data_IF_841171515296
#
_entry.id   IF_841171515296
#
_cell.length_a   1.000
_cell.length_b   1.000
_cell.length_c   1.000
_cell.angle_alpha   90.00
_cell.angle_beta   90.00
_cell.angle_gamma   90.00
#
_symmetry.space_group_name_H-M   'P 1'
#
loop_
_entity.id
_entity.type
_entity.pdbx_description
1 polymer ?
#
# COMPACT_ATOMS: atom_id res chain seq x y z
N UNK A 1 -3.71 -19.67 17.89
CA UNK A 1 -4.86 -19.36 17.72
C UNK A 1 -4.61 -17.46 16.81
N UNK A 2 -5.29 -17.10 16.42
CA UNK A 2 -5.49 -15.70 15.82
C UNK A 2 -6.28 -15.09 16.69
N UNK A 3 -5.66 -13.38 17.02
CA UNK A 3 -6.33 -12.98 18.11
C UNK A 3 -7.23 -12.63 17.65
N UNK A 4 -8.53 -12.39 18.17
CA UNK A 4 -9.82 -11.44 17.86
C UNK A 4 -9.23 -10.05 17.42
N UNK A 5 -9.90 -10.10 16.11
CA UNK A 5 -9.90 -8.64 15.48
C UNK A 5 -10.53 -7.14 16.07
N UNK A 6 -10.08 -6.67 17.27
CA UNK A 6 -10.72 -5.53 17.66
C UNK A 6 -11.33 -4.37 16.83
N UNK A 7 -12.37 -3.98 17.51
CA UNK A 7 -13.46 -2.92 16.71
C UNK A 7 -12.41 -1.53 16.34
N UNK A 8 -12.67 -1.04 15.12
CA UNK A 8 -11.81 0.47 15.41
C UNK A 8 -13.15 1.31 14.59
N UNK A 9 -13.61 2.48 14.93
CA UNK A 9 -14.50 3.16 14.93
C UNK A 9 -14.64 4.09 13.19
N UNK A 10 -12.99 4.14 12.45
CA UNK A 10 -13.36 4.14 10.84
C UNK A 10 -12.53 3.08 9.96
N UNK A 11 -12.28 2.18 10.76
CA UNK A 11 -11.36 1.25 10.01
C UNK A 11 -12.12 -0.32 10.37
N UNK A 12 -12.38 -1.06 8.93
CA UNK A 12 -12.77 -2.36 9.26
C UNK A 12 -11.69 -3.12 8.61
N UNK A 13 -11.43 -4.05 9.59
CA UNK A 13 -9.99 -5.50 9.93
C UNK A 13 -11.08 -6.42 9.05
N UNK A 14 -10.83 -7.15 8.02
CA UNK A 14 -11.19 -8.40 8.02
C UNK A 14 -10.31 -9.10 7.43
N UNK A 15 -9.97 -10.70 7.29
CA UNK A 15 -8.92 -11.43 7.24
C UNK A 15 -9.59 -13.45 6.35
N UNK A 16 -8.83 -13.22 5.79
CA UNK A 16 -9.72 -14.60 4.99
C UNK A 16 -8.86 -15.70 5.43
N UNK A 17 -9.56 -16.71 5.02
CA UNK A 17 -8.68 -18.22 5.39
C UNK A 17 -7.38 -18.52 4.51
N UNK A 18 -7.03 -17.42 4.07
CA UNK A 18 -5.34 -17.48 3.61
C UNK A 18 -4.35 -16.41 4.50
N UNK A 19 -4.58 -15.68 5.23
CA UNK A 19 -4.25 -14.83 6.11
C UNK A 19 -4.17 -13.33 5.03
N UNK A 20 -5.46 -13.46 3.99
CA UNK A 20 -4.96 -12.04 3.46
C UNK A 20 -6.03 -10.92 4.76
N UNK A 21 -5.47 -10.05 5.23
CA UNK A 21 -6.05 -9.06 5.47
C UNK A 21 -6.56 -8.12 4.43
N UNK A 22 -7.58 -7.20 4.74
CA UNK A 22 -8.82 -6.22 4.44
C UNK A 22 -8.02 -4.98 5.37
N UNK A 23 -8.03 -3.74 5.44
CA UNK A 23 -8.00 -2.86 5.87
C UNK A 23 -8.81 -1.52 4.71
N UNK A 24 -10.18 -1.42 5.46
CA UNK A 24 -10.83 -1.01 4.91
C UNK A 24 -11.61 0.40 5.07
N UNK A 25 -11.35 1.86 5.00
CA UNK A 25 -11.97 2.98 5.69
C UNK A 25 -13.38 2.85 5.86
N UNK A 26 -13.45 3.26 7.04
CA UNK A 26 -15.25 3.04 7.37
C UNK A 26 -15.49 4.08 8.33
N UNK A 27 -17.31 4.34 7.62
CA UNK A 27 -18.02 5.37 8.32
C UNK A 27 -16.72 6.71 8.02
N UNK A 28 -16.14 6.93 6.88
CA UNK A 28 -15.71 8.40 6.56
C UNK A 28 -16.83 8.57 5.41
N UNK A 29 -16.51 9.99 5.06
CA UNK A 29 -17.57 11.22 4.33
C UNK A 29 -17.41 9.75 2.64
N UNK A 30 -18.33 10.63 1.71
CA UNK A 30 -18.63 9.86 0.45
C UNK A 30 -17.39 9.68 -0.12
N UNK A 31 -16.31 10.68 -0.53
CA UNK A 31 -15.27 10.04 -0.70
C UNK A 31 -14.01 9.80 -0.07
N UNK A 32 -14.43 8.97 1.15
CA UNK A 32 -13.20 8.71 2.29
C UNK A 32 -12.30 9.86 2.48
N UNK A 33 -12.84 10.71 2.98
CA UNK A 33 -11.83 11.67 3.76
C UNK A 33 -11.25 11.11 4.63
N UNK A 34 -10.16 11.64 5.01
CA UNK A 34 -9.34 11.54 5.77
C UNK A 34 -9.45 12.91 7.07
N UNK A 35 -10.10 12.37 7.84
CA UNK A 35 -10.40 13.36 8.86
C UNK A 35 -9.24 12.88 9.85
N UNK A 36 -9.01 13.70 10.52
CA UNK A 36 -8.07 12.88 12.25
C UNK A 36 -8.53 11.70 12.17
N UNK A 37 -10.14 11.58 13.29
CA UNK A 37 -10.35 10.82 13.53
C UNK A 37 -9.94 9.15 12.82
N UNK A 38 -10.10 9.39 11.66
CA UNK A 38 -10.16 8.26 10.66
C UNK A 38 -9.03 8.38 10.12
N UNK A 39 -8.26 9.20 10.43
CA UNK A 39 -6.43 8.79 10.26
C UNK A 39 -5.70 7.88 11.39
N UNK A 40 -6.13 8.14 12.86
CA UNK A 40 -6.03 7.81 13.98
C UNK A 40 -6.18 6.42 13.61
N UNK A 41 -7.82 6.20 13.75
CA UNK A 41 -8.39 4.66 13.48
C UNK A 41 -7.60 3.67 12.78
N UNK A 42 -7.58 4.56 11.37
CA UNK A 42 -6.84 3.58 10.42
C UNK A 42 -5.42 3.06 10.61
N UNK A 43 -4.57 4.18 11.62
CA UNK A 43 -3.46 3.97 11.70
C UNK A 43 -3.22 2.71 13.31
N UNK A 44 -4.29 2.73 13.86
CA UNK A 44 -4.22 1.99 15.02
C UNK A 44 -4.65 0.55 13.86
N UNK A 45 -5.33 0.26 13.01
CA UNK A 45 -5.78 -0.96 12.83
C UNK A 45 -4.32 -1.27 11.64
N UNK A 46 -3.99 -0.63 11.27
CA UNK A 46 -2.28 -0.77 10.19
C UNK A 46 -1.37 -1.22 11.11
N UNK A 47 -1.38 -0.72 12.18
CA UNK A 47 -0.40 -0.89 13.41
C UNK A 47 -0.95 -2.20 14.01
N UNK A 48 -1.84 -3.17 14.19
CA UNK A 48 -2.70 -4.06 14.60
C UNK A 48 -2.16 -4.86 13.92
N UNK A 49 -2.38 -5.05 12.10
CA UNK A 49 -2.34 -5.62 11.48
C UNK A 49 -1.00 -6.21 11.27
N UNK A 50 0.02 -5.36 11.51
CA UNK A 50 1.59 -5.69 11.48
C UNK A 50 2.07 -6.14 12.48
N UNK A 51 1.38 -6.42 13.53
CA UNK A 51 1.55 -7.31 14.20
C UNK A 51 1.13 -8.74 14.52
N UNK A 52 0.05 -9.42 13.26
CA UNK A 52 -0.35 -10.15 12.97
C UNK A 52 1.36 -11.45 12.40
N UNK A 53 1.48 -12.29 12.91
CA UNK A 53 2.24 -13.26 12.11
C UNK A 53 1.52 -14.06 11.44
N UNK A 54 0.15 -14.59 11.16
CA UNK A 54 -0.37 -15.43 10.38
C UNK A 54 -0.36 -14.40 8.83
N UNK A 55 -0.38 -13.01 9.11
CA UNK A 55 -1.12 -11.79 7.96
C UNK A 55 0.69 -12.35 6.56
N UNK A 56 -0.13 -12.64 5.59
CA UNK A 56 0.40 -12.70 4.18
C UNK A 56 0.23 -11.95 3.01
N UNK A 57 -0.83 -10.94 3.36
CA UNK A 57 -0.95 -9.81 2.45
C UNK A 57 -2.26 -8.65 2.89
N UNK A 58 -2.13 -7.50 2.85
CA UNK A 58 -3.04 -6.83 3.67
C UNK A 58 -3.57 -6.00 1.76
N UNK A 59 -5.10 -5.96 1.88
CA UNK A 59 -5.85 -4.97 0.72
C UNK A 59 -5.85 -4.00 1.31
N UNK A 60 -5.86 -2.30 1.01
CA UNK A 60 -6.07 -1.56 1.24
C UNK A 60 -7.00 -1.21 0.49
N UNK A 61 -8.60 -0.23 1.23
CA UNK A 61 -9.43 -0.12 0.33
C UNK A 61 -10.46 1.20 1.45
N UNK A 62 -10.91 1.99 0.35
CA UNK A 62 -12.25 2.91 0.57
C UNK A 62 -13.58 1.98 1.06
N UNK A 63 -14.18 2.43 1.29
CA UNK A 63 -15.61 1.92 0.97
C UNK A 63 -16.12 2.61 -0.26
N UNK A 64 -16.87 1.18 -0.73
CA UNK A 64 -17.91 1.58 -2.57
C UNK A 64 -16.28 1.86 -3.34
N UNK A 65 -16.94 2.48 -4.75
CA UNK A 65 -16.28 2.32 -5.71
C UNK A 65 -15.85 3.86 -6.22
N UNK A 66 -16.67 5.16 -5.57
CA UNK A 66 -16.35 6.22 -6.30
C UNK A 66 -14.95 7.03 -6.20
N UNK A 67 -14.19 6.22 -4.92
CA UNK A 67 -13.20 6.97 -4.30
C UNK A 67 -12.63 5.75 -3.53
N UNK A 68 -10.74 5.82 -3.67
CA UNK A 68 -10.55 5.14 -2.77
C UNK A 68 -10.10 5.97 -1.69
N UNK A 69 -9.62 6.90 -1.65
CA UNK A 69 -9.67 8.54 -0.91
C UNK A 69 -9.49 10.14 -1.45
N UNK A 70 -10.40 10.83 -1.36
CA UNK A 70 -10.49 11.98 -1.79
C UNK A 70 -9.58 12.81 -1.56
N UNK A 71 -8.98 12.68 -0.25
CA UNK A 71 -8.23 13.88 0.36
C UNK A 71 -8.55 13.74 1.57
N UNK A 72 -7.55 14.70 2.59
CA UNK A 72 -7.59 15.12 3.76
C UNK A 72 -8.77 15.77 3.62
N UNK A 73 -9.31 15.99 5.11
CA UNK A 73 -10.82 17.01 5.21
C UNK A 73 -10.06 18.70 5.23
N UNK A 74 -10.98 19.02 4.31
CA UNK A 74 -10.73 20.64 4.15
C UNK A 74 -11.21 21.31 5.07
N UNK A 75 -12.38 20.93 5.84
CA UNK A 75 -12.67 21.82 6.61
C UNK A 75 -12.32 21.77 7.78
N UNK A 76 -11.70 20.65 8.15
CA UNK A 76 -10.90 20.46 9.27
C UNK A 76 -9.61 20.90 9.52
N UNK A 77 -8.49 21.42 7.75
CA UNK A 77 -7.91 22.06 7.81
C UNK A 77 -7.73 23.74 7.92
N UNK A 78 -9.05 24.27 7.28
CA UNK A 78 -9.31 25.65 7.29
C UNK A 78 -9.42 26.29 8.84
N UNK A 79 -9.65 24.90 9.65
CA UNK A 79 -9.62 26.12 11.09
C UNK A 79 -8.11 25.92 11.84
N UNK A 80 -7.15 25.02 11.16
CA UNK A 80 -5.76 25.02 11.68
C UNK A 80 -5.18 26.42 11.56
N UNK A 81 -4.25 26.40 12.56
CA UNK A 81 -3.11 27.47 13.33
C UNK A 81 -1.94 26.64 12.88
N UNK A 82 -0.90 27.45 13.03
CA UNK A 82 0.35 26.58 12.79
C UNK A 82 1.03 25.47 13.79
N UNK A 83 0.67 25.48 14.84
CA UNK A 83 0.78 24.79 15.41
C UNK A 83 -0.29 23.56 15.58
N UNK A 84 -1.20 23.39 15.19
CA UNK A 84 -2.22 22.18 14.82
C UNK A 84 -1.91 21.61 13.55
N UNK A 85 -1.21 22.75 12.68
CA UNK A 85 -1.58 21.93 11.00
C UNK A 85 0.10 21.12 11.07
N UNK A 86 1.07 21.25 12.27
CA UNK A 86 2.06 20.37 12.28
C UNK A 86 1.52 18.90 12.98
N UNK A 87 0.63 18.80 13.78
CA UNK A 87 -0.17 17.98 14.51
C UNK A 87 -0.94 17.27 13.79
N UNK A 88 -1.94 18.09 12.98
CA UNK A 88 -2.60 17.77 11.76
C UNK A 88 -1.78 16.49 10.62
N UNK A 89 -0.74 17.15 10.08
CA UNK A 89 -0.20 16.57 9.05
C UNK A 89 0.71 15.61 9.76
N UNK A 90 1.21 15.44 10.95
CA UNK A 90 1.96 14.21 11.11
C UNK A 90 0.85 13.14 11.27
N UNK A 91 0.20 13.31 11.69
CA UNK A 91 -0.72 12.19 11.96
C UNK A 91 -1.09 11.29 10.27
N UNK A 92 -1.24 12.57 9.43
CA UNK A 92 -1.28 11.84 8.02
C UNK A 92 -0.04 11.01 7.71
N UNK A 93 1.31 11.19 8.21
CA UNK A 93 2.44 10.75 7.87
C UNK A 93 2.24 9.38 8.87
N UNK A 94 1.72 9.63 10.04
CA UNK A 94 2.15 8.23 10.22
C UNK A 94 0.87 7.21 10.16
N UNK A 95 0.05 7.76 9.79
CA UNK A 95 -0.64 6.37 8.91
C UNK A 95 -0.23 6.02 7.72
N UNK A 96 0.84 6.71 6.92
CA UNK A 96 1.38 6.16 5.82
C UNK A 96 2.46 5.12 5.94
N UNK A 97 3.41 5.70 6.87
CA UNK A 97 4.42 4.97 7.79
C UNK A 97 3.89 3.35 8.42
N UNK A 98 2.63 3.79 9.52
CA UNK A 98 2.14 2.72 9.82
C UNK A 98 1.80 1.32 8.58
N UNK A 99 1.03 2.41 7.70
CA UNK A 99 1.00 0.95 5.81
C UNK A 99 2.25 0.81 5.48
N UNK A 100 3.36 1.56 5.37
CA UNK A 100 4.31 1.31 4.85
C UNK A 100 5.00 0.23 5.56
N UNK A 101 5.09 0.11 6.96
CA UNK A 101 5.82 -0.75 7.59
C UNK A 101 5.15 -1.82 8.28
N UNK A 102 4.16 -2.53 7.60
CA UNK A 102 3.62 -3.49 7.64
C UNK A 102 4.60 -4.59 6.69
N UNK A 103 5.10 -5.65 7.45
CA UNK A 103 5.89 -6.30 7.20
C UNK A 103 5.30 -7.50 6.03
N UNK A 104 4.21 -7.31 5.64
CA UNK A 104 3.81 -8.22 4.57
C UNK A 104 3.50 -7.86 3.32
N UNK A 105 3.12 -7.48 2.16
CA UNK A 105 2.77 -7.33 1.14
C UNK A 105 1.53 -6.10 0.82
N UNK A 106 1.29 -4.73 0.95
CA UNK A 106 0.30 -4.47 0.86
C UNK A 106 -0.18 -3.76 -0.41
N UNK A 107 -1.38 -3.79 -0.81
CA UNK A 107 -1.81 -3.71 -2.41
C UNK A 107 -3.24 -2.61 -2.14
N UNK A 108 -3.26 -1.06 -3.02
CA UNK A 108 -3.73 -0.16 -2.76
C UNK A 108 -4.96 -0.84 -3.86
N UNK A 109 -6.21 -1.20 -3.82
CA UNK A 109 -7.25 -0.89 -4.57
C UNK A 109 -7.92 0.50 -4.68
N UNK A 110 -8.03 0.43 -6.13
CA UNK A 110 -7.79 2.22 -6.41
C UNK A 110 -9.28 2.26 -7.64
N UNK A 111 -10.03 2.54 -6.87
CA UNK A 111 -11.48 2.56 -7.77
C UNK A 111 -11.38 4.06 -7.71
N UNK A 112 -12.20 5.02 -8.98
CA UNK A 112 -12.47 6.04 -8.62
C UNK A 112 -11.29 7.29 -8.13
N UNK A 113 -11.87 8.49 -7.42
CA UNK A 113 -10.98 9.02 -7.09
C UNK A 113 -9.79 8.59 -6.11
N UNK A 114 -8.34 9.58 -6.47
CA UNK A 114 -7.59 9.13 -5.78
C UNK A 114 -6.46 10.33 -5.42
N UNK A 115 -6.67 11.35 -4.53
CA UNK A 115 -6.45 12.33 -4.60
C UNK A 115 -5.90 13.08 -3.01
N UNK A 116 -4.59 13.48 -3.23
CA UNK A 116 -3.72 14.37 -2.55
C UNK A 116 -3.15 13.27 -1.06
N UNK A 117 -3.80 13.28 0.13
CA UNK A 117 -3.81 12.70 0.96
C UNK A 117 -3.81 10.89 0.70
N UNK A 118 -4.82 10.70 -0.08
CA UNK A 118 -5.29 9.42 -1.20
C UNK A 118 -3.96 8.75 -2.04
N UNK A 119 -3.54 9.78 -3.01
CA UNK A 119 -2.28 9.52 -3.53
C UNK A 119 -0.92 8.95 -2.57
N UNK A 120 -0.87 9.76 -1.82
CA UNK A 120 0.15 9.37 -0.91
C UNK A 120 0.20 8.73 0.03
N UNK A 121 -0.87 7.93 0.17
CA UNK A 121 -1.39 6.46 1.17
C UNK A 121 -0.92 5.10 -0.33
N UNK A 122 -1.92 5.73 -1.04
CA UNK A 122 -1.16 4.84 -1.90
C UNK A 122 -0.38 4.77 -2.57
N UNK A 123 0.98 5.87 -2.49
CA UNK A 123 2.30 5.63 -2.44
C UNK A 123 2.78 4.93 -1.56
N UNK A 124 2.39 5.10 -0.15
CA UNK A 124 2.98 4.21 0.44
C UNK A 124 2.86 2.47 0.42
N UNK A 125 2.06 1.86 -0.30
CA UNK A 125 1.28 1.00 -0.64
C UNK A 125 2.62 0.41 -1.47
N UNK A 126 2.74 -1.39 -1.09
CA UNK A 126 3.94 -1.82 -2.25
C UNK A 126 3.33 -2.16 -3.73
N UNK A 127 2.49 -1.93 -3.77
CA UNK A 127 1.66 -2.55 -5.43
C UNK A 127 0.11 -1.39 -5.25
N UNK A 128 -0.15 -0.83 -6.32
CA UNK A 128 -1.31 0.02 -6.62
C UNK A 128 -2.49 -0.70 -8.10
N UNK A 129 -3.15 -0.92 -8.04
CA UNK A 129 -4.30 -1.04 -8.49
C UNK A 129 -5.58 -0.68 -9.02
N UNK A 130 -5.54 -0.13 -10.48
CA UNK A 130 -6.82 0.47 -10.42
C UNK A 130 -7.91 0.30 -11.77
N UNK A 131 -8.78 0.78 -11.07
CA UNK A 131 -9.70 0.81 -12.69
C UNK A 131 -9.26 2.10 -13.08
N UNK A 132 -9.94 1.47 -14.47
CA UNK A 132 -10.13 2.43 -15.94
C UNK A 132 -10.52 3.69 -15.62
N UNK A 133 -11.33 3.80 -14.73
CA UNK A 133 -12.54 5.12 -14.68
C UNK A 133 -11.50 6.50 -13.35
N UNK A 134 -10.69 5.23 -12.77
CA UNK A 134 -9.71 6.07 -11.83
C UNK A 134 -8.98 7.80 -11.87
N UNK A 135 -9.51 8.50 -11.07
CA UNK A 135 -8.51 9.65 -11.26
C UNK A 135 -7.58 9.95 -10.37
N UNK A 136 -6.36 10.68 -10.54
CA UNK A 136 -5.12 10.57 -9.80
C UNK A 136 -4.92 12.17 -9.35
N UNK A 137 -4.24 13.19 -8.62
CA UNK A 137 -3.76 14.28 -8.57
C UNK A 137 -3.53 14.50 -7.05
N UNK A 138 -2.29 15.67 -7.13
CA UNK A 138 -2.08 16.15 -5.67
C UNK A 138 -2.26 17.95 -6.28
N UNK A 139 -3.89 17.59 -5.86
CA UNK A 139 -4.22 19.68 -6.00
C UNK A 139 -4.17 20.68 -4.81
N UNK A 140 -3.19 19.93 -3.68
CA UNK A 140 -2.80 21.19 -2.74
C UNK A 140 -2.51 22.23 -3.02
N UNK A 141 -1.98 22.67 -4.42
CA UNK A 141 -1.13 23.76 -4.49
C UNK A 141 -2.71 24.42 -4.62
N UNK A 142 -3.78 24.30 -5.12
CA UNK A 142 -5.27 24.88 -5.50
C UNK A 142 -5.91 25.74 -4.35
N UNK A 143 -5.41 24.74 -3.18
CA UNK A 143 -5.89 25.46 -1.70
C UNK A 143 -4.86 26.08 -1.34
N UNK A 144 -3.88 26.65 -1.34
CA UNK A 144 -2.45 27.19 -1.34
C UNK A 144 -1.83 26.72 -0.43
N UNK A 145 -1.69 25.08 -0.32
CA UNK A 145 -0.60 24.47 0.66
C UNK A 145 0.13 23.62 -0.08
N UNK A 146 1.26 22.93 0.09
CA UNK A 146 2.39 22.28 -0.50
C UNK A 146 1.59 20.59 -0.18
N UNK A 147 2.47 20.23 -1.49
CA UNK A 147 2.25 18.27 -0.75
C UNK A 147 3.22 18.13 -0.22
N UNK A 148 3.24 17.32 0.74
CA UNK A 148 4.17 17.40 1.68
C UNK A 148 4.87 15.34 2.05
N UNK A 149 4.90 14.94 3.09
CA UNK A 149 4.86 13.43 3.59
C UNK A 149 5.12 12.63 2.83
N UNK A 150 4.37 11.86 2.18
CA UNK A 150 4.74 10.86 1.42
C UNK A 150 4.61 11.03 -0.27
N UNK A 151 3.79 12.37 -0.53
CA UNK A 151 4.46 12.89 -1.81
C UNK A 151 5.72 12.97 -2.12
N UNK A 152 7.10 13.01 -1.38
CA UNK A 152 8.54 12.51 -1.22
C UNK A 152 8.90 11.50 -2.56
N UNK A 153 8.08 10.51 -2.09
CA UNK A 153 8.06 8.79 -2.86
C UNK A 153 7.36 9.29 -4.57
N UNK A 154 6.76 10.34 -4.83
CA UNK A 154 6.51 10.43 -6.31
C UNK A 154 7.56 10.74 -7.20
N UNK A 155 9.01 11.34 -7.06
CA UNK A 155 10.28 11.20 -7.74
C UNK A 155 10.68 9.91 -8.36
N UNK A 156 10.22 9.04 -7.46
CA UNK A 156 11.03 7.43 -7.34
C UNK A 156 9.87 6.64 -8.12
N UNK A 157 9.00 7.02 -7.92
CA UNK A 157 7.72 6.13 -8.79
C UNK A 157 7.58 6.71 -10.26
N UNK A 158 7.52 7.62 -10.32
CA UNK A 158 7.16 8.23 -11.55
C UNK A 158 7.89 9.29 -12.37
N UNK A 159 8.80 9.56 -11.66
CA UNK A 159 10.19 10.37 -12.22
C UNK A 159 9.64 11.73 -11.94
N UNK A 160 10.56 12.69 -11.99
CA UNK A 160 10.90 14.12 -11.72
C UNK A 160 9.73 14.80 -12.46
N UNK A 161 9.62 14.60 -13.99
CA UNK A 161 8.98 15.47 -14.54
C UNK A 161 7.41 15.41 -14.27
N UNK A 162 6.58 14.35 -14.55
CA UNK A 162 5.77 13.91 -13.75
C UNK A 162 5.27 14.71 -12.59
N UNK A 163 6.51 14.66 -11.56
CA UNK A 163 5.77 14.54 -9.96
C UNK A 163 5.87 16.29 -10.52
N UNK A 164 6.88 16.85 -10.97
CA UNK A 164 6.54 18.65 -11.37
C UNK A 164 5.27 18.68 -11.42
N UNK A 165 5.20 18.42 -12.29
CA UNK A 165 3.44 18.51 -12.83
C UNK A 165 2.73 18.61 -12.23
N UNK A 166 2.27 17.48 -11.54
CA UNK A 166 1.26 17.11 -10.41
C UNK A 166 1.35 18.61 -9.57
N UNK A 167 2.47 18.22 -8.68
CA UNK A 167 2.65 18.90 -7.17
C UNK A 167 2.79 20.57 -7.94
N UNK A 168 3.00 21.18 -8.73
CA UNK A 168 3.07 22.25 -9.32
C UNK A 168 1.75 23.31 -10.02
N UNK A 169 0.96 22.06 -10.61
CA UNK A 169 -0.53 22.69 -11.60
C UNK A 169 -1.57 22.38 -10.68
N UNK A 170 -1.07 21.12 -9.83
CA UNK A 170 -2.56 20.61 -9.08
C UNK A 170 -3.81 19.55 -9.90
N UNK A 171 -3.32 19.74 -11.19
CA UNK A 171 -4.08 18.93 -12.26
C UNK A 171 -3.86 17.58 -11.57
N UNK A 172 -5.29 16.80 -12.86
CA UNK A 172 -5.05 15.51 -12.88
C UNK A 172 -5.27 14.90 -13.77
N UNK A 173 -4.89 13.43 -13.63
CA UNK A 173 -4.56 12.62 -14.65
C UNK A 173 -5.16 11.53 -14.65
N UNK A 174 -6.32 10.52 -15.60
CA UNK A 174 -6.72 9.48 -15.40
C UNK A 174 -5.14 7.63 -15.33
N UNK A 175 -5.77 7.18 -15.47
CA UNK A 175 -5.58 5.53 -14.85
C UNK A 175 -4.57 5.64 -16.20
N UNK A 176 -5.15 5.85 -16.88
CA UNK A 176 -4.05 5.02 -18.41
C UNK A 176 -2.61 6.21 -18.15
N UNK A 177 -2.76 7.64 -17.86
CA UNK A 177 -1.79 8.23 -17.66
C UNK A 177 -0.68 7.94 -16.33
N UNK A 178 -1.14 7.80 -15.63
CA UNK A 178 -0.92 6.54 -14.00
C UNK A 178 0.08 5.87 -13.87
N UNK A 179 -0.59 4.91 -14.85
CA UNK A 179 0.41 3.85 -15.60
C UNK A 179 1.64 4.02 -16.30
N UNK A 180 0.88 4.87 -17.61
CA UNK A 180 2.34 5.39 -17.99
C UNK A 180 3.14 5.96 -17.70
N UNK A 181 2.98 6.75 -16.73
CA UNK A 181 4.03 7.06 -15.50
C UNK A 181 4.90 6.43 -14.49
N UNK A 182 4.06 5.42 -14.50
CA UNK A 182 4.75 4.07 -13.75
C UNK A 182 4.18 4.22 -12.27
N UNK A 183 2.76 5.05 -12.06
CA UNK A 183 2.01 5.05 -10.58
C UNK A 183 1.68 3.78 -10.34
N UNK A 184 1.02 3.30 -11.04
CA UNK A 184 0.40 2.03 -11.50
C UNK A 184 1.12 0.99 -11.77
N UNK A 185 0.58 -0.20 -11.16
CA UNK A 185 1.22 -1.66 -11.55
C UNK A 185 0.37 -1.82 -12.77
N UNK A 186 -1.09 -1.73 -12.67
CA UNK A 186 -2.11 -2.66 -12.88
C UNK A 186 -3.43 -1.91 -12.80
N UNK A 187 -3.96 -1.42 -14.49
CA UNK A 187 -5.32 -0.89 -14.60
C UNK A 187 -6.60 -2.33 -14.97
N UNK A 188 -7.26 -2.20 -14.69
CA UNK A 188 -8.18 -3.16 -15.06
C UNK A 188 -9.80 -2.00 -15.67
N UNK A 189 -10.48 -3.06 -16.83
CA UNK A 189 -11.98 -2.27 -16.98
C UNK A 189 -12.71 -1.93 -15.49
N UNK A 190 -13.39 -0.65 -15.67
CA UNK A 190 -14.50 -0.50 -14.20
C UNK A 190 -15.45 -1.78 -13.87
N UNK A 191 -15.29 -1.74 -12.26
CA UNK A 191 -16.04 -2.59 -12.16
C UNK A 191 -14.98 -4.15 -11.66
N UNK A 192 -14.04 -4.23 -12.32
CA UNK A 192 -13.00 -5.75 -12.37
C UNK A 192 -12.13 -5.31 -11.42
N UNK A 193 -11.97 -4.43 -10.43
CA UNK A 193 -10.78 -4.31 -9.88
C UNK A 193 -10.75 -5.45 -8.93
N UNK A 194 -11.70 -5.78 -8.11
CA UNK A 194 -11.78 -6.43 -6.90
C UNK A 194 -10.94 -8.19 -7.50
N UNK A 195 -11.30 -8.78 -8.71
CA UNK A 195 -10.69 -9.67 -9.17
C UNK A 195 -9.55 -9.08 -10.20
N UNK A 196 -8.60 -8.25 -10.19
CA UNK A 196 -7.70 -7.43 -10.21
C UNK A 196 -6.68 -8.02 -8.89
N UNK A 197 -7.56 -7.54 -8.35
CA UNK A 197 -6.77 -7.40 -6.34
C UNK A 197 -6.34 -9.24 -6.08
N UNK A 198 -7.89 -10.35 -6.53
CA UNK A 198 -7.15 -11.41 -6.22
C UNK A 198 -6.54 -11.71 -7.29
N UNK A 199 -6.49 -11.69 -8.07
CA UNK A 199 -5.41 -12.31 -9.12
C UNK A 199 -3.69 -12.02 -8.63
N UNK A 200 -3.65 -10.53 -8.01
CA UNK A 200 -2.68 -10.26 -7.46
C UNK A 200 -1.81 -10.92 -6.32
N UNK A 201 -3.08 -11.03 -5.18
CA UNK A 201 -3.10 -11.44 -3.72
C UNK A 201 -3.26 -13.35 -3.94
N UNK A 202 -3.54 -13.75 -4.50
CA UNK A 202 -3.38 -15.19 -4.82
C UNK A 202 -1.37 -15.69 -5.44
N UNK A 203 -1.14 -15.77 -5.64
CA UNK A 203 0.35 -16.07 -5.67
C UNK A 203 0.77 -15.56 -4.51
N UNK A 204 0.81 -14.36 -4.13
CA UNK A 204 1.26 -13.70 -2.70
C UNK A 204 1.31 -14.88 -1.79
N UNK A 205 -0.25 -14.89 -1.79
CA UNK A 205 -0.61 -16.00 -0.50
C UNK A 205 -0.34 -17.34 -0.63
N UNK A 206 0.04 -17.92 -1.82
CA UNK A 206 0.33 -19.12 -2.37
C UNK A 206 2.37 -19.27 -1.59
N UNK A 207 2.94 -18.08 -1.57
CA UNK A 207 4.45 -18.01 -1.44
C UNK A 207 4.65 -18.34 -0.22
N UNK A 208 6.09 -18.89 0.14
CA UNK A 208 6.66 -18.55 1.30
C UNK A 208 6.66 -17.79 2.06
N UNK A 209 5.86 -17.11 3.57
CA UNK A 209 5.41 -16.47 4.24
C UNK A 209 6.78 -15.75 4.82
N UNK A 210 7.34 -16.24 4.81
CA UNK A 210 9.09 -15.79 5.90
C UNK A 210 9.89 -15.04 4.43
N UNK A 211 9.90 -15.75 3.21
CA UNK A 211 10.31 -15.70 1.87
C UNK A 211 9.87 -14.16 1.52
N UNK A 212 8.33 -13.87 1.30
CA UNK A 212 8.06 -12.55 1.10
C UNK A 212 7.91 -11.20 2.43
N UNK A 213 7.60 -12.28 3.30
CA UNK A 213 8.42 -10.94 4.71
C UNK A 213 9.71 -10.52 4.38
N UNK A 214 11.25 -11.42 4.29
CA UNK A 214 12.31 -10.85 3.96
C UNK A 214 12.75 -10.06 2.60
N UNK A 215 12.12 -10.73 1.52
CA UNK A 215 11.71 -10.03 0.26
C UNK A 215 11.47 -8.57 0.11
N UNK A 216 10.16 -8.31 1.34
CA UNK A 216 9.81 -6.81 1.16
C UNK A 216 10.46 -5.97 2.22
N UNK A 217 11.41 -6.89 3.38
CA UNK A 217 12.08 -6.25 3.96
C UNK A 217 13.91 -5.32 3.33
N UNK A 218 13.84 -6.12 2.12
CA UNK A 218 14.96 -6.62 1.43
C UNK A 218 14.72 -4.93 0.63
N UNK A 219 13.50 -4.81 -0.26
CA UNK A 219 13.22 -4.14 -0.85
C UNK A 219 13.31 -2.80 -0.45
N UNK A 220 12.47 -2.49 1.18
CA UNK A 220 12.68 -1.49 1.53
C UNK A 220 14.40 -1.28 1.77
N UNK A 221 15.48 -1.96 2.11
CA UNK A 221 16.66 -1.91 2.68
C UNK A 221 16.99 -1.60 1.15
N UNK A 222 16.94 -1.47 0.29
CA UNK A 222 17.34 -1.17 -0.99
C UNK A 222 17.33 0.37 -1.40
N UNK A 223 16.18 0.71 -1.24
CA UNK A 223 15.81 2.28 -1.48
C UNK A 223 16.19 2.95 -0.54
N UNK A 224 16.52 2.62 0.87
CA UNK A 224 17.64 3.95 2.07
C UNK A 224 19.21 3.48 2.08
N UNK A 225 19.65 2.24 1.40
CA UNK A 225 20.87 1.87 1.14
C UNK A 225 21.77 2.79 0.06
N UNK A 226 22.87 2.47 0.34
CA UNK A 226 23.91 2.18 -1.27
C UNK A 226 23.99 0.43 -2.01
N UNK A 227 24.25 0.86 -2.92
CA UNK A 227 24.13 -0.76 -3.84
C UNK A 227 25.33 -1.69 -3.17
N UNK A 228 26.23 -1.65 -2.95
CA UNK A 228 26.92 -2.25 -1.90
C UNK A 228 26.48 -2.97 -0.67
N UNK A 229 26.04 -2.20 0.58
CA UNK A 229 25.13 -2.34 1.35
C UNK A 229 24.08 -3.34 1.05
N UNK A 230 23.19 -2.91 0.05
CA UNK A 230 22.03 -4.05 -0.30
C UNK A 230 22.20 -5.03 -0.98
N UNK A 231 23.41 -5.23 -1.27
CA UNK A 231 24.52 -6.59 -2.07
C UNK A 231 24.57 -7.43 -0.90
N UNK A 232 25.48 -6.94 -0.07
CA UNK A 232 25.96 -7.56 1.53
C UNK A 232 24.41 -7.96 1.84
N UNK A 233 23.30 -6.99 2.38
CA UNK A 233 22.28 -7.74 3.09
C UNK A 233 21.25 -8.61 2.43
N UNK A 234 21.32 -8.63 0.88
CA UNK A 234 21.17 -9.97 0.59
C UNK A 234 21.78 -11.40 1.24
N UNK A 235 23.00 -11.48 0.20
CA UNK A 235 23.42 -12.38 0.95
C UNK A 235 22.84 -13.34 2.17
N UNK A 236 23.47 -12.01 3.05
CA UNK A 236 22.82 -12.91 4.48
C UNK A 236 21.56 -13.32 4.70
N UNK A 237 20.69 -12.19 3.82
CA UNK A 237 19.00 -12.89 4.15
C UNK A 237 18.71 -13.86 3.46
N UNK A 238 19.37 -14.06 1.95
CA UNK A 238 19.88 -15.55 1.61
C UNK A 238 20.10 -16.54 2.50
N UNK A 239 20.99 -16.11 2.89
CA UNK A 239 21.56 -17.22 4.46
C UNK A 239 20.80 -17.51 5.23
N UNK A 240 20.08 -16.33 6.08
CA UNK A 240 18.78 -16.25 6.86
C UNK A 240 17.75 -17.79 6.42
N UNK A 241 17.60 -17.32 5.28
CA UNK A 241 16.31 -18.00 4.93
C UNK A 241 16.19 -19.76 5.03
N UNK A 242 17.70 -20.50 5.01
CA UNK A 242 18.00 -21.44 4.88
C UNK A 242 18.06 -22.18 6.78
N UNK A 243 17.87 -21.49 7.47
CA UNK A 243 17.58 -21.51 9.01
C UNK A 243 16.29 -22.35 8.93
N UNK A 244 15.36 -22.18 8.28
CA UNK A 244 14.25 -22.99 8.63
C UNK A 244 13.92 -23.88 7.15
N UNK A 245 13.01 -24.55 7.75
CA UNK A 245 12.47 -25.98 6.42
C UNK A 245 11.59 -25.23 5.35
N UNK A 246 10.98 -23.86 5.54
CA UNK A 246 10.25 -23.31 4.35
C UNK A 246 11.13 -23.30 3.12
N UNK A 247 12.40 -23.11 2.96
CA UNK A 247 13.33 -23.10 1.31
C UNK A 247 13.04 -24.69 0.71
N UNK A 248 12.93 -25.68 1.70
CA UNK A 248 13.24 -27.17 1.67
C UNK A 248 11.36 -27.51 1.04
N UNK A 249 10.71 -26.94 1.91
CA UNK A 249 9.25 -27.54 1.75
C UNK A 249 8.60 -26.75 0.60
N UNK A 250 8.78 -25.56 0.08
CA UNK A 250 8.97 -24.75 -1.30
C UNK A 250 9.45 -25.59 -2.66
N UNK A 251 10.45 -26.08 -2.23
CA UNK A 251 11.07 -26.51 -3.07
C UNK A 251 10.92 -28.00 -3.83
N UNK A 252 10.27 -28.81 -2.82
CA UNK A 252 9.62 -30.36 -3.15
C UNK A 252 9.01 -30.47 -4.14
N UNK A 253 7.87 -29.95 -4.39
CA UNK A 253 7.43 -30.04 -5.67
C UNK A 253 7.67 -29.83 -6.73
N UNK A 254 8.74 -29.15 -7.04
CA UNK A 254 9.90 -28.78 -8.22
C UNK A 254 10.78 -30.03 -8.58
N UNK A 255 10.93 -30.43 -7.45
CA UNK A 255 12.02 -31.85 -7.39
C UNK A 255 11.24 -32.65 -7.65
N UNK A 256 10.45 -33.31 -7.24
CA UNK A 256 9.35 -34.22 -7.28
C UNK A 256 8.91 -34.34 -8.95
N UNK A 257 8.54 -33.11 -9.19
CA UNK A 257 8.55 -33.55 -11.20
C UNK A 257 9.68 -33.21 -11.98
N UNK A 258 11.04 -33.10 -11.52
CA UNK A 258 11.98 -33.68 -12.11
C UNK A 258 12.11 -35.25 -12.36
N UNK A 259 11.66 -35.79 -11.10
CA UNK A 259 12.48 -37.32 -11.10
C UNK A 259 11.28 -37.65 -11.36
N UNK A 260 10.09 -37.20 -11.96
CA UNK A 260 8.99 -37.99 -12.41
C UNK A 260 9.11 -37.88 -13.88
N UNK A 261 9.71 -37.12 -14.68
CA UNK A 261 10.54 -36.72 -16.22
C UNK A 261 11.57 -38.16 -16.32
N UNK A 262 12.45 -37.76 -15.52
CA UNK A 262 13.41 -38.95 -15.55
C UNK A 262 13.35 -40.56 -15.39
N UNK A 263 12.27 -40.76 -14.50
CA UNK A 263 11.77 -42.08 -14.68
C UNK A 263 10.49 -42.44 -15.95
N UNK A 264 10.80 -41.65 -16.67
CA UNK A 264 9.78 -42.34 -18.40
C UNK A 264 10.81 -41.88 -19.18
#
# INVERSE_FOLDING_TARGET
>A
MTAPIPSFDHARVTRDDRGVYTLQIHDAKSLNILASAVTLSLTDAARWISAQDDARAVVIRGTGDKAFVGGANIYEMAELDPQNARAFITRLRDLCDAVAAIPVPTIARLPGFCLGAGMELAAACDIRLASADAVFGMPEVRVGIPSVIHAVLLPSLIGQGPTNWLLLTGETVDAAQARDWGFLEFVCQTGEVDALVERTVAPIAASGPRAVRSQKALLRYWTESTIQAGLDRSVDAFGEAFTTDEPRRYMEPFLARKQRKEAR
#
